data_IF_887643552067
#
_entry.id   IF_887643552067
#
_cell.length_a   1.000
_cell.length_b   1.000
_cell.length_c   1.000
_cell.angle_alpha   90.00
_cell.angle_beta   90.00
_cell.angle_gamma   90.00
#
_symmetry.space_group_name_H-M   'P 1'
#
loop_
_entity.id
_entity.type
_entity.pdbx_description
1 polymer ?
#
# COMPACT_ATOMS: atom_id res chain seq x y z
N UNK A 1 -2.80 -23.39 -63.94
CA UNK A 1 -2.16 -22.37 -62.95
C UNK A 1 -2.27 -21.88 -62.20
N UNK A 2 -1.79 -22.49 -60.78
CA UNK A 2 -2.38 -22.13 -59.50
C UNK A 2 -1.69 -20.92 -58.79
N UNK A 3 -2.10 -20.18 -57.77
CA UNK A 3 -1.45 -18.82 -57.30
C UNK A 3 -1.46 -19.45 -55.92
N UNK A 4 -0.85 -19.75 -55.08
CA UNK A 4 -0.74 -20.35 -53.79
C UNK A 4 -0.46 -18.57 -53.17
N UNK A 5 -0.74 -18.39 -52.19
CA UNK A 5 -0.81 -16.83 -51.36
C UNK A 5 -0.11 -17.75 -50.13
N UNK A 6 0.81 -17.56 -49.79
CA UNK A 6 1.33 -17.48 -48.63
C UNK A 6 0.84 -16.46 -47.11
N UNK A 7 0.26 -16.66 -46.66
CA UNK A 7 -0.03 -16.18 -45.11
C UNK A 7 1.58 -16.03 -44.30
N UNK A 8 2.41 -14.98 -44.16
CA UNK A 8 3.41 -15.25 -43.12
C UNK A 8 2.96 -14.33 -41.68
N UNK A 9 2.17 -15.28 -40.50
CA UNK A 9 2.08 -14.79 -39.60
C UNK A 9 3.20 -14.68 -38.80
N UNK A 10 3.34 -12.86 -38.48
CA UNK A 10 4.32 -12.64 -37.82
C UNK A 10 4.06 -12.50 -36.51
N UNK A 11 4.63 -13.54 -35.65
CA UNK A 11 4.87 -13.44 -34.20
C UNK A 11 5.08 -12.30 -33.56
N UNK A 12 4.16 -11.71 -33.18
CA UNK A 12 4.77 -10.31 -32.21
C UNK A 12 5.32 -11.53 -30.79
N UNK A 13 6.67 -11.34 -30.70
CA UNK A 13 7.02 -11.94 -29.53
C UNK A 13 6.91 -10.43 -28.72
N UNK A 14 6.04 -9.96 -27.60
CA UNK A 14 5.71 -9.10 -26.74
C UNK A 14 7.30 -9.26 -25.55
N UNK A 15 8.27 -8.59 -25.77
CA UNK A 15 9.18 -8.12 -24.48
C UNK A 15 8.61 -8.03 -23.73
N UNK A 16 8.56 -8.78 -22.42
CA UNK A 16 8.31 -8.56 -20.44
C UNK A 16 9.09 -7.65 -20.30
N UNK A 17 9.09 -6.25 -20.44
CA UNK A 17 9.71 -4.81 -19.60
C UNK A 17 9.88 -5.53 -18.28
N UNK A 18 10.75 -5.86 -17.33
CA UNK A 18 10.91 -6.50 -16.43
C UNK A 18 10.48 -4.97 -15.50
N UNK A 19 9.80 -4.46 -14.81
CA UNK A 19 9.23 -3.61 -13.79
C UNK A 19 10.82 -3.62 -13.55
N UNK A 20 11.37 -2.21 -12.93
CA UNK A 20 12.42 -1.72 -12.26
C UNK A 20 12.51 -2.34 -10.80
N UNK A 21 13.44 -3.11 -10.39
CA UNK A 21 13.49 -3.29 -9.11
C UNK A 21 13.07 -2.36 -8.02
N UNK A 22 12.33 -2.93 -6.80
CA UNK A 22 12.10 -2.52 -6.35
C UNK A 22 13.18 -1.30 -4.74
N UNK A 23 12.99 0.08 -5.16
CA UNK A 23 14.08 0.44 -4.64
C UNK A 23 13.94 -0.04 -2.95
N UNK A 24 12.69 -0.18 -2.48
CA UNK A 24 12.11 -0.94 -1.15
C UNK A 24 11.27 -1.62 -0.88
N UNK A 25 11.55 -2.86 -0.01
CA UNK A 25 10.56 -3.57 0.32
C UNK A 25 10.17 -4.08 2.04
N UNK A 26 9.51 -3.90 2.46
CA UNK A 26 9.09 -3.73 4.18
C UNK A 26 7.94 -5.03 4.24
N UNK A 27 7.85 -5.85 5.17
CA UNK A 27 6.70 -6.52 6.01
C UNK A 27 6.28 -5.11 7.03
N UNK A 28 5.07 -5.00 6.60
CA UNK A 28 4.08 -4.13 7.28
C UNK A 28 3.17 -4.77 8.64
N UNK A 29 2.79 -3.70 9.66
CA UNK A 29 1.80 -4.48 10.52
C UNK A 29 1.66 -3.58 11.76
N UNK A 30 0.03 -3.49 12.15
CA UNK A 30 -0.64 -2.27 13.24
C UNK A 30 0.75 -3.08 14.39
N UNK A 31 1.03 -1.96 15.08
CA UNK A 31 1.50 -2.55 16.60
C UNK A 31 0.72 -3.01 17.48
N UNK A 32 1.35 -4.05 18.46
CA UNK A 32 0.59 -4.31 19.25
C UNK A 32 -0.27 -2.96 20.11
N UNK A 33 -1.81 -2.92 20.29
CA UNK A 33 -2.82 -2.17 21.32
C UNK A 33 -2.44 -0.88 19.95
N UNK A 34 -2.70 -1.00 18.90
CA UNK A 34 -2.24 0.04 18.23
C UNK A 34 -3.15 -0.26 17.35
N UNK A 35 -4.26 -0.55 17.06
CA UNK A 35 -4.90 -0.75 15.73
C UNK A 35 -5.56 0.40 15.01
N UNK A 36 -5.63 0.92 13.15
CA UNK A 36 -5.99 2.12 12.54
C UNK A 36 -7.60 1.72 12.94
N UNK A 37 -8.03 2.84 13.43
CA UNK A 37 -9.43 3.51 13.44
C UNK A 37 -9.97 4.53 12.53
N UNK A 38 -11.44 3.54 12.09
CA UNK A 38 -12.41 4.19 11.40
C UNK A 38 -13.50 5.03 12.30
N UNK A 39 -13.75 6.57 11.38
CA UNK A 39 -14.63 7.42 12.34
C UNK A 39 -15.45 7.90 10.75
N UNK A 40 -16.81 7.81 10.59
CA UNK A 40 -17.62 6.60 11.71
C UNK A 40 -16.57 5.15 11.13
N UNK A 41 -17.04 4.28 11.70
CA UNK A 41 -17.30 2.95 11.82
C UNK A 41 -17.44 2.48 10.45
N UNK A 42 -16.75 1.26 10.14
CA UNK A 42 -17.40 1.29 8.39
C UNK A 42 -18.45 -0.12 8.91
N UNK A 43 -19.31 0.19 7.31
CA UNK A 43 -20.54 -0.74 7.28
C UNK A 43 -20.27 -1.31 6.04
N UNK A 44 -21.75 -2.20 6.05
CA UNK A 44 -21.65 -2.58 4.35
C UNK A 44 -22.41 -1.01 3.29
N UNK A 45 -22.93 -0.38 3.94
CA UNK A 45 -22.94 0.72 2.56
C UNK A 45 -21.85 1.46 2.35
N UNK A 46 -21.26 1.99 0.86
CA UNK A 46 -20.24 2.93 1.58
C UNK A 46 -20.54 4.22 2.33
N UNK A 47 -19.39 4.71 2.80
CA UNK A 47 -19.88 6.09 3.54
C UNK A 47 -18.24 6.86 3.81
N UNK A 48 -17.39 7.76 3.51
CA UNK A 48 -16.98 9.00 3.97
C UNK A 48 -16.41 8.14 5.13
N UNK A 49 -15.26 7.90 5.58
CA UNK A 49 -14.71 7.82 6.77
C UNK A 49 -13.02 8.22 7.02
N UNK A 50 -13.13 8.62 8.27
CA UNK A 50 -11.67 9.12 8.40
C UNK A 50 -10.60 7.87 8.95
N UNK A 51 -9.96 7.20 8.78
CA UNK A 51 -8.69 6.29 9.13
C UNK A 51 -7.55 6.83 9.14
N UNK A 52 -7.06 6.51 10.92
CA UNK A 52 -6.23 6.99 11.44
C UNK A 52 -5.61 5.81 12.02
N UNK A 53 -4.16 5.93 12.33
CA UNK A 53 -3.33 5.00 13.14
C UNK A 53 -1.58 4.78 12.53
N UNK A 54 -1.21 4.04 13.22
CA UNK A 54 -0.13 3.30 13.40
C UNK A 54 0.42 2.23 12.36
N UNK A 55 1.43 2.22 11.33
CA UNK A 55 2.35 1.01 11.10
C UNK A 55 3.47 0.72 11.79
N UNK A 56 3.93 -0.44 11.68
CA UNK A 56 5.29 -0.55 11.69
C UNK A 56 6.21 -1.01 10.55
N UNK A 57 6.93 -0.69 10.30
CA UNK A 57 7.55 -1.39 8.64
C UNK A 57 9.08 -2.09 9.40
N UNK A 58 9.49 -3.57 9.26
CA UNK A 58 10.32 -4.17 9.48
C UNK A 58 10.73 -5.03 8.30
N UNK A 59 11.99 -5.88 8.43
CA UNK A 59 12.71 -6.56 7.53
C UNK A 59 12.21 -5.61 6.15
N UNK A 60 13.11 -4.37 6.37
CA UNK A 60 13.40 -3.54 4.90
C UNK A 60 14.33 -4.20 4.14
N UNK A 61 14.23 -4.71 3.24
CA UNK A 61 15.25 -4.96 2.10
C UNK A 61 15.17 -3.68 0.77
N UNK A 62 16.38 -3.41 0.04
CA UNK A 62 16.53 -2.50 -1.04
C UNK A 62 17.05 -3.86 -1.84
N UNK A 63 16.48 -3.71 -3.28
CA UNK A 63 16.68 -4.81 -3.92
C UNK A 63 17.68 -4.04 -4.75
N UNK A 64 17.26 -2.82 -5.26
CA UNK A 64 18.14 -1.97 -6.00
C UNK A 64 19.52 -1.36 -5.31
N UNK A 65 19.54 -1.72 -4.18
CA UNK A 65 20.45 -0.84 -3.37
C UNK A 65 20.48 0.50 -2.71
N UNK A 66 19.49 1.06 -3.78
CA UNK A 66 19.36 2.64 -3.16
C UNK A 66 19.06 2.99 -2.21
N UNK A 67 18.61 2.14 -1.29
CA UNK A 67 17.86 2.78 0.34
C UNK A 67 18.17 1.17 1.50
N UNK A 68 19.34 0.82 1.02
CA UNK A 68 20.33 -0.14 1.91
C UNK A 68 20.57 0.36 3.17
N UNK A 69 20.72 1.36 3.23
CA UNK A 69 20.52 2.37 4.69
C UNK A 69 19.21 1.80 5.64
N UNK A 70 18.41 1.81 4.89
CA UNK A 70 16.74 1.37 5.61
C UNK A 70 16.46 0.64 5.97
N UNK A 71 16.32 0.07 7.39
CA UNK A 71 15.80 -1.58 7.89
C UNK A 71 14.75 -1.21 8.37
N UNK A 72 14.07 -0.49 9.36
CA UNK A 72 12.72 -0.51 9.86
C UNK A 72 12.20 1.15 9.34
N UNK A 73 10.99 1.42 10.04
CA UNK A 73 10.28 2.05 9.77
C UNK A 73 8.87 2.43 10.53
N UNK A 74 8.40 3.75 10.88
CA UNK A 74 7.09 3.95 11.64
C UNK A 74 6.62 4.86 10.90
N UNK A 75 5.74 4.36 10.72
CA UNK A 75 4.22 4.82 9.69
C UNK A 75 3.46 5.61 10.70
N UNK A 76 2.74 6.86 10.49
CA UNK A 76 1.78 7.61 11.13
C UNK A 76 1.11 7.75 9.59
N UNK A 77 -0.29 7.53 9.63
CA UNK A 77 -1.15 8.08 8.95
C UNK A 77 -2.72 8.52 9.06
N UNK A 78 -2.75 9.29 8.23
CA UNK A 78 -4.34 9.96 8.45
C UNK A 78 -4.68 10.31 6.84
N UNK A 79 -6.00 9.35 6.49
CA UNK A 79 -6.51 9.29 5.24
C UNK A 79 -8.00 9.56 5.64
N UNK A 80 -8.64 9.93 4.35
CA UNK A 80 -10.36 9.98 4.04
C UNK A 80 -10.20 8.88 3.03
N UNK A 81 -11.74 8.55 2.94
CA UNK A 81 -11.56 7.24 2.06
C UNK A 81 -13.17 7.11 1.75
N UNK A 82 -14.08 6.29 0.87
CA UNK A 82 -15.33 6.04 0.64
C UNK A 82 -15.26 4.47 1.10
N UNK A 83 -15.00 4.07 1.93
CA UNK A 83 -15.26 2.63 2.68
C UNK A 83 -16.34 1.76 2.86
N UNK A 84 -16.55 1.07 2.49
CA UNK A 84 -17.48 -0.30 2.87
C UNK A 84 -16.94 -1.37 3.28
N UNK A 85 -17.33 -2.54 3.86
CA UNK A 85 -16.71 -3.76 4.26
C UNK A 85 -16.03 -4.37 3.38
N UNK A 86 -16.82 -4.45 1.92
CA UNK A 86 -16.30 -5.13 0.68
C UNK A 86 -15.38 -3.97 -0.50
N UNK A 87 -15.22 -2.66 0.19
CA UNK A 87 -14.76 -1.82 -0.91
C UNK A 87 -14.29 -0.53 -0.32
N UNK A 88 -12.66 0.14 -1.07
CA UNK A 88 -12.27 1.02 -0.20
C UNK A 88 -12.49 2.18 -2.05
N UNK A 89 -12.82 3.46 -1.70
CA UNK A 89 -12.53 4.33 -2.95
C UNK A 89 -12.47 5.59 -2.64
N UNK A 90 -11.71 6.34 -3.37
CA UNK A 90 -11.73 8.49 -2.86
C UNK A 90 -10.74 8.35 -2.09
N UNK A 91 -9.47 8.07 -2.22
CA UNK A 91 -8.54 8.00 -0.65
C UNK A 91 -7.58 8.75 -0.70
N UNK A 92 -7.80 9.91 -0.39
CA UNK A 92 -6.68 10.89 0.08
C UNK A 92 -6.58 11.06 1.28
N UNK A 93 -5.19 11.19 1.35
CA UNK A 93 -4.74 11.26 2.56
C UNK A 93 -2.91 11.63 2.49
N UNK A 94 -2.17 11.77 4.27
CA UNK A 94 -0.78 12.07 4.01
C UNK A 94 -0.50 10.79 5.28
N UNK A 95 0.64 10.16 4.94
CA UNK A 95 1.40 9.18 6.03
C UNK A 95 2.60 9.63 5.76
N UNK A 96 3.13 9.48 7.24
CA UNK A 96 4.53 10.10 7.63
C UNK A 96 5.39 8.82 7.65
N UNK A 97 6.81 8.48 7.57
CA UNK A 97 7.51 7.39 7.63
C UNK A 97 8.56 7.90 8.46
N UNK A 98 8.98 8.09 9.82
CA UNK A 98 10.26 7.74 10.20
C UNK A 98 11.18 6.73 9.32
N UNK A 99 12.13 6.40 8.95
CA UNK A 99 13.30 5.53 8.80
C UNK A 99 14.22 5.69 9.90
N UNK A 100 14.65 3.67 10.09
CA UNK A 100 15.56 3.92 10.93
C UNK A 100 16.67 2.84 10.44
N UNK A 101 18.18 3.09 10.97
CA UNK A 101 19.10 2.13 10.30
C UNK A 101 19.04 0.69 10.98
N UNK A 102 20.09 0.72 11.01
CA UNK A 102 21.01 -1.28 11.88
C UNK A 102 21.08 -1.09 13.19
N UNK A 103 21.07 0.91 13.70
CA UNK A 103 21.88 1.10 14.91
C UNK A 103 20.53 1.42 15.42
N UNK A 104 19.42 1.07 14.94
CA UNK A 104 17.98 1.95 15.38
C UNK A 104 17.92 3.51 15.67
N UNK A 105 19.07 4.01 15.06
CA UNK A 105 18.79 5.89 14.74
C UNK A 105 17.71 5.79 13.69
N UNK A 106 17.14 7.40 13.74
CA UNK A 106 16.54 7.93 12.94
C UNK A 106 17.37 7.89 11.63
N UNK A 107 16.60 7.90 10.39
CA UNK A 107 17.69 8.38 9.50
C UNK A 107 17.56 8.97 8.41
N UNK A 108 15.76 9.69 8.61
CA UNK A 108 14.95 10.33 7.96
C UNK A 108 13.81 10.63 8.34
N UNK A 109 12.61 11.03 7.45
CA UNK A 109 11.70 11.06 7.34
C UNK A 109 10.96 11.28 5.91
N UNK A 110 10.10 10.34 5.36
CA UNK A 110 9.58 10.29 4.14
C UNK A 110 8.25 10.90 4.32
N UNK A 111 7.68 12.04 3.17
CA UNK A 111 6.34 12.01 3.87
C UNK A 111 5.34 11.35 2.07
N UNK A 112 4.59 10.72 2.41
CA UNK A 112 3.77 10.03 1.49
C UNK A 112 2.71 10.81 1.24
N UNK A 113 2.07 11.21 0.31
CA UNK A 113 0.74 11.92 -0.23
C UNK A 113 -0.02 10.64 -1.24
N UNK A 114 -0.85 10.33 -0.41
CA UNK A 114 -2.30 9.37 -0.90
C UNK A 114 -3.33 10.16 -1.88
N UNK A 115 -3.29 9.77 -2.90
CA UNK A 115 -4.69 10.23 -3.92
C UNK A 115 -4.32 9.56 -5.28
N UNK A 116 -4.29 8.20 -5.08
CA UNK A 116 -4.66 7.03 -6.05
C UNK A 116 -6.36 6.94 -6.18
N UNK A 117 -6.99 7.21 -7.01
CA UNK A 117 -8.31 6.54 -6.98
C UNK A 117 -8.73 5.06 -7.80
N UNK A 118 -7.99 4.42 -7.27
CA UNK A 118 -8.50 2.69 -7.06
C UNK A 118 -9.17 2.16 -6.46
N UNK A 119 -10.49 2.15 -6.80
CA UNK A 119 -11.28 1.06 -6.94
C UNK A 119 -10.36 -0.09 -6.26
N UNK A 120 -10.40 -0.24 -4.87
CA UNK A 120 -9.97 -1.50 -4.29
C UNK A 120 -11.09 -2.63 -3.89
N UNK A 121 -11.53 -3.58 -4.74
CA UNK A 121 -12.64 -4.18 -4.83
C UNK A 121 -12.16 -5.84 -4.25
N UNK A 122 -12.59 -6.20 -3.23
CA UNK A 122 -11.97 -7.71 -2.17
C UNK A 122 -10.99 -7.42 -1.50
N UNK A 123 -9.60 -6.13 -1.54
CA UNK A 123 -9.31 -6.01 -0.13
C UNK A 123 -8.88 -4.32 -0.12
N UNK A 124 -9.95 -3.77 0.33
CA UNK A 124 -10.28 -2.85 0.90
C UNK A 124 -8.77 -1.85 1.52
N UNK A 125 -8.25 -2.37 2.19
CA UNK A 125 -7.18 -2.01 2.89
C UNK A 125 -5.54 -1.47 2.09
N UNK A 126 -5.33 -1.94 0.89
CA UNK A 126 -4.45 -2.22 -0.16
C UNK A 126 -4.46 -0.91 -0.85
N UNK A 127 -6.04 0.00 -1.06
CA UNK A 127 -5.69 1.06 -1.30
C UNK A 127 -5.37 2.11 -0.75
N UNK A 128 -5.34 2.04 0.74
CA UNK A 128 -5.39 2.94 1.63
C UNK A 128 -3.62 3.07 1.95
N UNK A 129 -2.64 2.26 1.62
CA UNK A 129 -1.22 2.35 0.97
C UNK A 129 -0.68 2.69 0.34
N UNK A 130 -1.18 3.25 -0.97
CA UNK A 130 -1.11 3.81 -2.00
C UNK A 130 -0.84 4.83 -1.96
N UNK A 131 -0.01 5.82 -2.90
CA UNK A 131 1.11 6.76 -3.25
C UNK A 131 2.09 7.30 -3.23
N UNK A 132 2.65 8.74 -3.21
CA UNK A 132 3.40 8.84 -3.85
C UNK A 132 4.54 9.78 -2.99
N UNK A 133 5.51 9.33 -2.71
CA UNK A 133 6.64 9.78 -1.46
C UNK A 133 7.09 11.46 -2.33
N UNK A 134 6.39 12.48 -1.90
CA UNK A 134 6.56 13.48 -2.28
C UNK A 134 8.15 14.32 -1.53
N UNK A 135 8.55 13.96 -0.11
CA UNK A 135 9.53 13.90 0.73
C UNK A 135 10.37 13.09 0.99
N UNK A 136 11.58 13.30 1.45
CA UNK A 136 12.87 12.59 2.69
C UNK A 136 13.34 11.41 1.35
N UNK A 137 13.92 10.44 2.08
CA UNK A 137 15.15 9.56 1.24
C UNK A 137 14.58 8.88 0.07
N UNK A 138 13.17 8.56 0.35
CA UNK A 138 12.76 8.10 -0.98
C UNK A 138 11.69 9.24 -1.96
N UNK A 139 12.10 10.13 -1.99
CA UNK A 139 11.37 11.00 -2.74
C UNK A 139 11.31 10.68 -4.40
N UNK A 140 9.87 10.45 -5.22
CA UNK A 140 9.86 10.50 -6.21
C UNK A 140 9.02 8.85 -6.24
N UNK A 141 9.25 8.25 -5.24
CA UNK A 141 9.35 6.55 -5.13
C UNK A 141 7.54 6.36 -5.15
N UNK A 142 7.04 5.50 -6.08
CA UNK A 142 5.35 4.80 -5.40
C UNK A 142 5.24 4.05 -4.19
N UNK A 143 4.69 4.38 -3.22
CA UNK A 143 4.50 3.46 -2.29
C UNK A 143 3.11 2.60 -2.48
N UNK A 144 3.35 1.48 -2.58
CA UNK A 144 1.93 0.20 -2.65
C UNK A 144 2.14 -0.66 -1.62
N UNK A 145 0.95 -1.21 -0.95
CA UNK A 145 1.50 -2.25 -0.04
C UNK A 145 -0.19 -1.99 0.29
N UNK A 146 -0.47 -3.45 1.15
CA UNK A 146 -1.50 -4.10 1.39
C UNK A 146 -1.61 -5.07 2.91
N UNK A 147 -2.61 -4.54 3.40
CA UNK A 147 -2.62 -5.13 4.86
C UNK A 147 -4.21 -6.44 4.58
N UNK A 148 -3.23 -7.59 5.66
CA UNK A 148 -4.53 -8.56 5.69
C UNK A 148 -5.27 -8.34 6.92
N UNK A 149 -6.56 -8.01 7.18
CA UNK A 149 -7.25 -7.79 8.12
C UNK A 149 -7.25 -9.02 8.79
N UNK A 150 -6.96 -9.25 10.16
CA UNK A 150 -7.40 -10.38 11.19
C UNK A 150 -8.89 -10.19 11.26
N UNK A 151 -9.70 -9.04 11.16
CA UNK A 151 -10.91 -9.64 11.46
C UNK A 151 -11.60 -9.33 10.00
N UNK A 152 -12.53 -11.01 9.89
CA UNK A 152 -13.20 -10.95 8.91
C UNK A 152 -14.24 -10.27 7.96
N UNK A 153 -14.85 -10.37 6.80
CA UNK A 153 -15.71 -9.94 5.72
C UNK A 153 -17.21 -10.16 6.74
N UNK A 154 -17.57 -10.91 7.62
CA UNK A 154 -18.81 -11.85 8.34
C UNK A 154 -19.08 -10.64 9.81
N UNK A 155 -17.76 -10.52 10.27
CA UNK A 155 -17.67 -9.19 11.43
C UNK A 155 -17.99 -8.06 11.05
N UNK A 156 -17.34 -7.31 9.80
CA UNK A 156 -17.82 -5.75 9.71
C UNK A 156 -19.04 -5.95 8.87
N UNK A 157 -19.90 -6.83 8.68
CA UNK A 157 -20.99 -7.05 8.24
C UNK A 157 -22.06 -6.72 9.01
N UNK A 158 -22.19 -8.43 10.40
CA UNK A 158 -22.52 -7.74 11.79
C UNK A 158 -22.72 -6.49 12.66
N UNK A 159 -21.62 -6.23 12.85
CA UNK A 159 -21.06 -5.34 13.72
C UNK A 159 -20.79 -4.17 13.81
N UNK A 160 -20.14 -3.86 12.21
CA UNK A 160 -18.89 -2.88 11.85
C UNK A 160 -17.58 -3.03 12.34
N UNK A 161 -17.06 -2.27 11.17
CA UNK A 161 -15.42 -2.15 11.83
C UNK A 161 -14.88 -0.89 12.22
N UNK A 162 -14.96 -0.68 13.50
CA UNK A 162 -14.36 0.96 13.89
C UNK A 162 -12.69 0.65 14.27
N UNK A 163 -12.00 -0.57 13.88
CA UNK A 163 -10.72 -0.81 14.22
C UNK A 163 -10.27 -1.96 13.53
N UNK A 164 -9.50 -1.84 12.82
CA UNK A 164 -8.15 -2.67 12.12
C UNK A 164 -6.98 -3.23 12.54
N UNK A 165 -6.82 -4.22 12.76
CA UNK A 165 -5.41 -5.18 12.81
C UNK A 165 -5.23 -5.47 11.77
N UNK A 166 -4.02 -6.27 11.48
CA UNK A 166 -3.47 -7.10 10.87
C UNK A 166 -1.72 -6.59 9.70
N UNK A 167 -1.72 -7.84 9.02
CA UNK A 167 -0.34 -7.59 8.67
C UNK A 167 -0.03 -7.45 6.82
N UNK A 168 0.92 -7.06 6.42
CA UNK A 168 1.29 -7.35 5.22
C UNK A 168 2.16 -6.97 4.84
N UNK A 169 2.70 -6.07 3.33
CA UNK A 169 3.97 -5.98 2.42
C UNK A 169 3.81 -4.24 2.19
N UNK A 170 4.90 -3.54 2.27
CA UNK A 170 5.00 -2.39 1.43
C UNK A 170 5.97 -2.30 0.83
N UNK A 171 5.84 -1.54 -0.54
CA UNK A 171 7.02 -1.84 -1.58
C UNK A 171 7.17 0.06 -1.98
N UNK A 172 8.59 0.25 -2.26
CA UNK A 172 8.64 1.77 -2.64
C UNK A 172 9.07 1.47 -4.03
N UNK A 173 8.70 1.98 -4.95
CA UNK A 173 9.04 1.90 -6.48
C UNK A 173 9.31 2.78 -7.40
#
# INVERSE_FOLDING_TARGET
>A
MDLGWIIAMAVATRTTYAAPPAALTCAVATPPGRSLSFTPTVGLTPRRVTVRGNLQLTGCVSPDGSASALRSGWVSLRVTADTSCTSAARVRGRASVIWFGWDGRPLGTSTISGGAGSLATHRPADSLLTGTVTYGPLKGRRASGGLTPDAGLVSCATEGLSRLTGTGTMTFG
#
